data_IF_699200191664
#
_entry.id   IF_699200191664
#
_cell.length_a   1.000
_cell.length_b   1.000
_cell.length_c   1.000
_cell.angle_alpha   90.00
_cell.angle_beta   90.00
_cell.angle_gamma   90.00
#
_symmetry.space_group_name_H-M   'P 1'
#
loop_
_entity.id
_entity.type
_entity.pdbx_description
1 polymer ?
#
# COMPACT_ATOMS: atom_id res chain seq x y z
N UNK A 1 49.52 25.87 -51.50
CA UNK A 1 49.83 26.37 -50.44
C UNK A 1 48.22 27.69 -49.79
N UNK A 2 48.03 27.41 -48.77
CA UNK A 2 47.16 28.42 -48.01
C UNK A 2 46.12 27.20 -47.79
N UNK A 3 45.82 26.97 -46.77
CA UNK A 3 45.40 27.06 -45.25
C UNK A 3 43.64 27.22 -45.29
N UNK A 4 43.07 26.37 -44.80
CA UNK A 4 41.80 26.24 -44.02
C UNK A 4 41.97 26.50 -42.70
N UNK A 5 40.39 27.57 -42.09
CA UNK A 5 40.55 27.49 -40.87
C UNK A 5 38.88 27.75 -40.89
N UNK A 6 38.35 27.91 -38.97
CA UNK A 6 36.74 27.50 -39.57
C UNK A 6 35.65 27.97 -39.02
N UNK A 7 34.39 28.22 -39.47
CA UNK A 7 33.65 28.59 -39.00
C UNK A 7 32.54 27.88 -38.22
N UNK A 8 32.59 28.99 -36.99
CA UNK A 8 31.78 28.43 -35.63
C UNK A 8 30.45 27.89 -35.69
N UNK A 9 30.44 27.05 -34.46
CA UNK A 9 28.50 26.94 -34.18
C UNK A 9 27.95 27.79 -34.35
N UNK A 10 26.84 27.36 -34.56
CA UNK A 10 25.51 27.83 -34.06
C UNK A 10 24.61 26.33 -33.07
N UNK A 11 24.16 26.88 -31.92
CA UNK A 11 22.98 26.20 -31.16
C UNK A 11 22.07 27.24 -31.18
N UNK A 12 20.37 26.23 -31.09
CA UNK A 12 19.42 27.13 -31.34
C UNK A 12 19.11 27.27 -29.89
N UNK A 13 18.06 28.30 -29.41
CA UNK A 13 16.91 29.13 -28.14
C UNK A 13 16.47 28.61 -27.16
N UNK A 14 16.77 28.94 -26.46
CA UNK A 14 15.82 28.93 -25.02
C UNK A 14 14.91 29.83 -25.10
N UNK A 15 13.70 28.86 -24.85
CA UNK A 15 12.21 29.77 -25.54
C UNK A 15 12.21 29.31 -23.84
N UNK A 16 12.41 31.02 -23.01
CA UNK A 16 11.72 31.53 -21.88
C UNK A 16 9.89 31.68 -21.96
N UNK A 17 9.36 30.51 -21.11
CA UNK A 17 7.97 30.99 -20.89
C UNK A 17 7.43 31.25 -20.14
N UNK A 18 6.98 33.04 -20.03
CA UNK A 18 6.38 33.79 -19.03
C UNK A 18 5.28 33.24 -18.13
N UNK A 19 5.53 33.91 -17.00
CA UNK A 19 4.62 33.18 -15.67
C UNK A 19 3.24 34.31 -15.71
N UNK A 20 2.16 33.99 -16.31
CA UNK A 20 1.00 34.25 -16.25
C UNK A 20 0.26 34.33 -14.82
N UNK A 21 0.25 35.44 -14.79
CA UNK A 21 -0.48 36.05 -13.34
C UNK A 21 -1.68 35.73 -12.70
N UNK A 22 -2.22 34.90 -12.07
CA UNK A 22 -3.44 34.98 -11.70
C UNK A 22 -4.35 36.11 -11.03
N UNK A 23 -5.76 36.26 -11.13
CA UNK A 23 -7.01 37.24 -10.55
C UNK A 23 -7.52 36.29 -10.02
N UNK A 24 -7.69 36.47 -8.53
CA UNK A 24 -8.49 35.87 -7.66
C UNK A 24 -9.84 35.77 -7.54
N UNK A 25 -10.63 34.75 -7.09
CA UNK A 25 -12.18 34.81 -6.49
C UNK A 25 -12.83 33.77 -7.39
N UNK A 26 -13.16 32.55 -7.04
CA UNK A 26 -14.24 31.68 -7.07
C UNK A 26 -14.28 30.85 -6.27
N UNK A 27 -15.56 30.96 -5.27
CA UNK A 27 -15.32 29.38 -3.87
C UNK A 27 -15.18 28.51 -4.90
N UNK A 28 -14.65 27.28 -4.38
CA UNK A 28 -14.59 26.25 -4.91
C UNK A 28 -15.86 25.30 -3.96
N UNK A 29 -16.67 25.21 -4.52
CA UNK A 29 -17.88 24.26 -4.56
C UNK A 29 -17.20 22.89 -4.40
N UNK A 30 -17.31 22.19 -3.43
CA UNK A 30 -16.64 20.77 -3.36
C UNK A 30 -17.42 20.07 -4.52
N UNK A 31 -16.82 19.10 -5.82
CA UNK A 31 -17.12 18.26 -6.38
C UNK A 31 -17.36 17.06 -5.87
N UNK A 32 -18.38 16.43 -5.67
CA UNK A 32 -18.74 14.91 -4.90
C UNK A 32 -17.98 13.86 -5.43
N UNK A 33 -16.86 13.28 -4.14
CA UNK A 33 -15.91 12.84 -4.59
C UNK A 33 -16.47 11.52 -5.89
N UNK A 34 -15.49 11.18 -6.59
CA UNK A 34 -15.62 10.26 -8.30
C UNK A 34 -15.58 8.70 -6.86
N UNK A 35 -16.98 8.36 -7.20
CA UNK A 35 -17.05 6.79 -6.42
C UNK A 35 -15.93 5.97 -7.80
N UNK A 36 -15.39 4.73 -7.22
CA UNK A 36 -14.57 3.76 -8.30
C UNK A 36 -15.27 3.46 -9.24
N UNK A 37 -15.19 3.57 -10.71
CA UNK A 37 -15.87 2.65 -11.56
C UNK A 37 -16.51 1.47 -11.29
N UNK A 38 -16.03 0.76 -10.36
CA UNK A 38 -17.01 -0.39 -9.89
C UNK A 38 -17.96 0.00 -8.90
N UNK A 39 -17.66 1.35 -7.77
CA UNK A 39 -18.35 1.38 -7.20
C UNK A 39 -20.22 2.34 -7.93
N UNK A 40 -19.37 2.85 -8.79
CA UNK A 40 -20.20 3.68 -10.10
C UNK A 40 -21.29 2.57 -10.92
N UNK A 41 -20.67 1.49 -11.31
CA UNK A 41 -21.51 0.73 -11.96
C UNK A 41 -22.16 -0.29 -11.19
N UNK A 42 -21.77 -0.84 -9.97
CA UNK A 42 -22.35 -1.01 -8.70
C UNK A 42 -24.02 -0.49 -8.58
N UNK A 43 -23.44 1.07 -8.26
CA UNK A 43 -24.98 1.70 -8.03
C UNK A 43 -25.79 1.88 -9.11
N UNK A 44 -25.12 2.49 -10.40
CA UNK A 44 -25.45 2.31 -11.54
C UNK A 44 -26.90 1.23 -11.79
N UNK A 45 -26.38 -0.39 -11.32
CA UNK A 45 -27.04 -1.31 -11.45
C UNK A 45 -28.29 -1.32 -10.70
N UNK A 46 -28.07 -0.75 -9.59
CA UNK A 46 -28.73 -0.39 -8.15
C UNK A 46 -29.79 0.15 -8.80
N UNK A 47 -29.53 1.30 -9.29
CA UNK A 47 -30.84 2.47 -9.46
C UNK A 47 -31.85 2.00 -10.20
N UNK A 48 -31.80 0.85 -11.11
CA UNK A 48 -32.94 0.58 -11.55
C UNK A 48 -33.73 -0.78 -10.98
N UNK A 49 -33.47 -1.10 -9.60
CA UNK A 49 -33.90 -2.06 -8.81
C UNK A 49 -34.32 -1.62 -7.60
N UNK A 50 -35.37 -3.03 -7.32
CA UNK A 50 -36.11 -2.59 -6.12
C UNK A 50 -35.35 -2.78 -5.02
N UNK A 51 -35.35 -2.09 -4.03
CA UNK A 51 -34.28 -2.78 -2.77
C UNK A 51 -34.50 -3.96 -2.14
N UNK A 52 -35.69 -3.84 -2.22
CA UNK A 52 -36.49 -5.68 -1.56
C UNK A 52 -35.95 -6.48 -2.56
N UNK A 53 -35.21 -6.57 -3.80
CA UNK A 53 -34.84 -7.44 -4.55
C UNK A 53 -33.54 -8.28 -4.43
N UNK A 54 -33.44 -9.56 -4.34
CA UNK A 54 -32.26 -10.35 -3.94
C UNK A 54 -31.41 -9.64 -4.78
N UNK A 55 -30.97 -8.96 -5.91
CA UNK A 55 -30.15 -8.68 -6.59
C UNK A 55 -29.93 -7.71 -6.22
N UNK A 56 -30.43 -6.10 -5.93
CA UNK A 56 -29.87 -5.21 -4.59
C UNK A 56 -29.53 -5.77 -3.66
N UNK A 57 -30.60 -6.17 -2.46
CA UNK A 57 -28.97 -6.76 -1.18
C UNK A 57 -27.98 -7.61 -1.82
N UNK A 58 -27.89 -7.85 -2.74
CA UNK A 58 -26.34 -8.39 -3.10
C UNK A 58 -25.16 -7.30 -3.17
N UNK A 59 -26.14 -6.53 -4.18
CA UNK A 59 -25.24 -5.44 -4.58
C UNK A 59 -24.82 -4.50 -3.88
N UNK A 60 -25.44 -3.99 -2.34
CA UNK A 60 -25.53 -3.25 -1.24
C UNK A 60 -24.45 -4.13 -0.65
N UNK A 61 -24.44 -5.53 -0.19
CA UNK A 61 -23.18 -6.02 0.70
C UNK A 61 -22.15 -6.04 -0.33
N UNK A 62 -22.52 -6.11 -1.21
CA UNK A 62 -20.89 -5.78 -2.47
C UNK A 62 -20.16 -4.31 -1.56
N UNK A 63 -21.26 -3.51 -1.77
CA UNK A 63 -20.72 -1.82 -1.51
C UNK A 63 -20.33 -1.59 -0.03
N UNK A 64 -21.04 -2.18 1.07
CA UNK A 64 -21.16 -2.27 2.27
C UNK A 64 -19.45 -2.97 2.53
N UNK A 65 -19.22 -4.64 1.73
CA UNK A 65 -18.09 -4.98 1.64
C UNK A 65 -16.76 -4.31 1.57
N UNK A 66 -16.87 -3.04 0.52
CA UNK A 66 -15.69 -2.35 0.37
C UNK A 66 -15.56 -1.25 1.51
N UNK A 67 -16.55 -1.27 2.29
CA UNK A 67 -16.20 0.15 3.37
C UNK A 67 -16.22 -0.76 4.67
N UNK A 68 -16.17 -2.44 4.39
CA UNK A 68 -15.93 -2.67 5.36
C UNK A 68 -14.45 -3.10 6.48
N UNK A 69 -13.40 -2.34 5.25
CA UNK A 69 -12.08 -2.79 6.02
C UNK A 69 -12.16 -1.32 7.32
N UNK A 70 -12.79 -0.47 6.87
CA UNK A 70 -12.65 0.90 7.88
C UNK A 70 -13.07 0.60 9.20
N UNK A 71 -14.32 -0.36 9.39
CA UNK A 71 -15.20 -0.70 10.69
C UNK A 71 -14.21 -2.08 11.64
N UNK A 72 -12.87 -3.01 10.22
CA UNK A 72 -12.21 -3.86 10.90
C UNK A 72 -11.12 -3.18 11.58
N UNK A 73 -10.72 -1.85 10.48
CA UNK A 73 -9.44 -1.22 11.00
C UNK A 73 -9.35 -0.63 12.45
N UNK A 74 -10.39 0.18 12.90
CA UNK A 74 -11.38 0.49 14.33
C UNK A 74 -10.55 -0.43 15.32
N UNK A 75 -11.56 -1.49 14.80
CA UNK A 75 -11.06 -2.55 15.68
C UNK A 75 -9.84 -3.07 16.07
N UNK A 76 -9.41 -3.47 15.08
CA UNK A 76 -8.01 -3.94 14.98
C UNK A 76 -6.81 -2.70 16.01
N UNK A 77 -7.10 -1.33 15.55
CA UNK A 77 -6.54 -0.63 16.10
C UNK A 77 -6.83 -0.53 17.34
N UNK A 78 -7.74 -0.69 18.28
CA UNK A 78 -8.65 -0.69 19.33
C UNK A 78 -7.56 -1.87 20.36
N UNK A 79 -7.52 -3.36 19.48
CA UNK A 79 -6.75 -4.86 20.00
C UNK A 79 -5.94 -4.22 20.29
N UNK A 80 -4.91 -3.21 19.37
CA UNK A 80 -3.40 -3.19 19.58
C UNK A 80 -3.51 -2.20 20.33
N UNK A 81 -3.80 -1.20 20.61
CA UNK A 81 -4.03 -0.22 21.84
C UNK A 81 -3.98 -0.65 23.06
N UNK A 82 -5.45 -1.98 23.35
CA UNK A 82 -5.49 -2.26 24.32
C UNK A 82 -4.69 -3.78 24.80
N UNK A 83 -3.87 -4.15 23.84
CA UNK A 83 -3.30 -5.50 24.23
C UNK A 83 -4.23 -6.55 23.99
N UNK A 84 -5.41 -6.32 23.79
CA UNK A 84 -6.21 -7.20 24.00
C UNK A 84 -5.98 -8.61 23.82
N UNK A 85 -5.11 -9.06 22.38
CA UNK A 85 -4.62 -9.90 21.90
C UNK A 85 -4.09 -11.16 22.91
N UNK A 86 -3.14 -10.49 24.25
CA UNK A 86 -2.52 -11.13 24.78
C UNK A 86 -3.70 -11.92 26.32
N UNK A 87 -4.64 -10.86 26.33
CA UNK A 87 -5.78 -11.50 27.62
C UNK A 87 -6.32 -13.08 26.83
N UNK A 88 -5.96 -12.76 25.19
CA UNK A 88 -6.97 -14.11 24.51
C UNK A 88 -5.72 -15.03 24.68
N UNK A 89 -4.50 -15.16 25.09
CA UNK A 89 -3.64 -16.47 24.96
C UNK A 89 -2.94 -16.08 23.73
N UNK A 90 -2.74 -14.92 22.71
CA UNK A 90 -1.57 -15.08 21.96
C UNK A 90 -0.69 -14.12 22.37
N UNK A 91 0.40 -14.48 21.50
CA UNK A 91 1.81 -14.00 21.55
C UNK A 91 1.61 -12.92 21.27
N UNK A 92 1.35 -12.30 20.17
CA UNK A 92 1.48 -11.31 19.30
C UNK A 92 0.45 -11.31 18.93
N UNK A 93 0.20 -9.52 18.17
CA UNK A 93 -1.07 -9.37 17.16
C UNK A 93 -1.01 -9.84 16.14
N UNK A 94 0.00 -9.89 15.67
CA UNK A 94 0.56 -10.87 14.01
C UNK A 94 0.18 -12.68 14.51
N UNK A 95 0.13 -13.08 15.64
CA UNK A 95 -0.24 -14.37 15.43
C UNK A 95 -1.53 -14.31 15.72
N UNK A 96 -2.13 -13.22 16.34
CA UNK A 96 -3.65 -13.21 16.59
C UNK A 96 -4.42 -13.43 15.09
N UNK A 97 -4.08 -12.74 14.24
CA UNK A 97 -4.50 -11.84 13.40
C UNK A 97 -4.17 -13.38 11.91
N UNK A 98 -3.11 -13.75 12.14
CA UNK A 98 -2.96 -14.91 11.43
C UNK A 98 -3.87 -16.14 11.52
N UNK A 99 -3.96 -16.72 12.88
CA UNK A 99 -4.43 -17.71 13.29
C UNK A 99 -6.26 -17.98 13.27
N UNK A 100 -6.46 -16.59 14.04
CA UNK A 100 -7.99 -16.42 14.30
C UNK A 100 -8.46 -15.70 13.26
N UNK A 101 -8.25 -14.54 12.78
CA UNK A 101 -9.05 -13.90 12.17
C UNK A 101 -8.09 -14.31 10.25
N UNK A 102 -7.52 -15.03 10.21
CA UNK A 102 -7.17 -15.63 8.66
C UNK A 102 -6.36 -13.84 8.17
N UNK A 103 -6.25 -12.76 8.42
CA UNK A 103 -5.66 -11.74 7.88
C UNK A 103 -3.90 -11.81 7.98
N UNK A 104 -3.52 -12.17 6.80
CA UNK A 104 -1.88 -11.59 6.52
C UNK A 104 -1.03 -10.07 7.72
N UNK A 105 -0.55 -10.68 8.19
CA UNK A 105 0.35 -9.61 9.17
C UNK A 105 0.01 -8.41 8.20
N UNK A 106 1.00 -8.53 6.87
CA UNK A 106 0.92 -7.32 6.31
C UNK A 106 -0.23 -6.84 5.97
N UNK A 107 -1.34 -7.53 5.64
CA UNK A 107 -3.12 -6.26 5.19
C UNK A 107 -3.33 -6.08 7.05
N UNK A 108 -2.83 -6.54 8.46
CA UNK A 108 -3.51 -6.57 9.39
C UNK A 108 -2.48 -4.67 9.74
N UNK A 109 -1.45 -5.36 9.73
CA UNK A 109 -0.77 -3.67 9.85
C UNK A 109 -1.15 -2.52 8.90
N UNK A 110 -1.52 -2.45 7.55
CA UNK A 110 -1.83 -1.72 6.92
C UNK A 110 -3.58 -1.29 7.41
N UNK A 111 -4.11 -2.01 6.96
CA UNK A 111 -5.29 -1.76 8.05
C UNK A 111 -5.26 -0.65 9.06
N UNK A 112 -4.82 -1.15 10.29
CA UNK A 112 -4.62 -0.44 11.52
C UNK A 112 -3.93 1.02 11.18
N UNK A 113 -2.80 0.77 10.48
CA UNK A 113 -2.16 1.95 9.77
C UNK A 113 -2.68 3.42 9.09
N UNK A 114 -3.93 2.61 7.93
CA UNK A 114 -4.92 3.54 7.48
C UNK A 114 -6.04 4.05 8.00
N UNK A 115 -6.53 3.21 9.16
CA UNK A 115 -7.48 3.71 10.28
C UNK A 115 -6.34 4.96 11.25
N UNK A 116 -5.69 4.77 11.71
CA UNK A 116 -5.19 5.92 11.99
C UNK A 116 -4.81 7.28 11.34
N UNK A 117 -4.35 7.15 9.85
CA UNK A 117 -4.32 8.02 9.54
C UNK A 117 -5.50 8.41 9.02
N UNK A 118 -6.77 8.03 9.15
CA UNK A 118 -7.53 8.87 8.70
C UNK A 118 -8.12 9.65 9.84
N UNK A 119 -7.94 8.87 11.61
CA UNK A 119 -8.33 9.64 12.58
C UNK A 119 -7.71 11.12 12.98
N UNK A 120 -6.35 10.87 12.12
CA UNK A 120 -5.13 12.07 12.31
C UNK A 120 -5.28 13.38 11.24
N UNK A 121 -5.73 12.82 10.06
CA UNK A 121 -5.96 13.54 8.86
C UNK A 121 -7.10 13.80 8.32
N UNK A 122 -8.02 13.37 8.07
CA UNK A 122 -9.01 12.72 7.52
C UNK A 122 -10.35 12.66 8.47
N UNK A 123 -10.41 12.83 9.86
CA UNK A 123 -11.52 12.56 10.87
C UNK A 123 -12.90 12.28 10.26
N UNK A 124 -13.39 13.90 8.83
CA UNK A 124 -14.43 13.82 8.51
C UNK A 124 -14.93 12.86 7.62
N UNK A 125 -14.02 11.54 7.35
CA UNK A 125 -14.81 10.60 7.00
C UNK A 125 -14.98 9.38 7.35
N UNK A 126 -14.84 9.59 9.03
CA UNK A 126 -14.33 8.42 10.04
C UNK A 126 -16.26 8.53 10.27
N UNK A 127 -16.88 7.27 10.46
CA UNK A 127 -18.17 6.91 10.60
C UNK A 127 -18.42 7.93 12.07
N UNK A 128 -19.89 8.28 12.24
CA UNK A 128 -20.18 8.95 13.58
C UNK A 128 -19.96 7.92 14.81
N UNK A 129 -19.68 8.65 15.45
CA UNK A 129 -18.79 7.52 17.10
C UNK A 129 -20.20 7.23 17.99
N UNK A 130 -21.35 6.92 17.53
CA UNK A 130 -22.37 6.59 18.36
C UNK A 130 -22.40 4.94 17.91
N UNK A 131 -21.55 4.31 19.07
CA UNK A 131 -21.96 2.78 19.11
C UNK A 131 -23.17 2.51 19.48
N UNK A 132 -23.39 0.69 19.60
CA UNK A 132 -24.31 0.20 20.18
C UNK A 132 -25.27 0.03 18.75
N UNK A 133 -24.95 -0.70 18.19
CA UNK A 133 -25.50 -1.93 17.41
C UNK A 133 -25.23 -2.68 16.06
N UNK A 134 -24.11 -3.08 15.93
CA UNK A 134 -23.46 -3.97 14.74
C UNK A 134 -24.67 -4.70 14.11
N UNK A 135 -25.75 -5.34 14.78
CA UNK A 135 -26.68 -5.82 14.60
C UNK A 135 -27.79 -5.28 14.05
N UNK A 136 -28.10 -4.07 14.22
CA UNK A 136 -29.34 -3.54 13.79
C UNK A 136 -28.38 -2.40 12.46
N UNK A 137 -27.63 -2.18 12.16
CA UNK A 137 -26.56 -2.57 11.28
C UNK A 137 -27.02 -2.56 9.40
N UNK A 138 -27.48 -4.02 10.35
CA UNK A 138 -28.18 -4.87 8.29
C UNK A 138 -29.26 -4.52 8.29
N UNK A 139 -29.75 -4.07 8.94
CA UNK A 139 -31.39 -3.53 8.57
C UNK A 139 -31.92 -2.10 8.17
N UNK A 140 -31.59 -1.38 8.98
CA UNK A 140 -31.72 0.12 8.91
C UNK A 140 -30.77 1.12 8.21
N UNK A 141 -31.19 1.37 6.46
CA UNK A 141 -30.62 2.54 5.92
C UNK A 141 -29.31 2.75 5.56
N UNK A 142 -28.84 2.12 4.27
CA UNK A 142 -27.58 2.65 3.85
C UNK A 142 -27.26 3.88 4.57
N UNK A 143 -26.09 3.51 5.29
CA UNK A 143 -25.24 4.09 5.52
C UNK A 143 -24.70 5.46 4.77
N UNK A 144 -24.98 6.85 5.12
CA UNK A 144 -24.35 7.71 4.04
C UNK A 144 -23.02 7.50 3.95
N UNK A 145 -22.65 6.24 3.59
CA UNK A 145 -20.93 6.17 3.57
C UNK A 145 -20.53 6.91 2.52
N UNK A 146 -20.14 8.63 3.60
CA UNK A 146 -19.82 9.73 3.13
C UNK A 146 -17.92 8.75 2.13
N UNK A 147 -18.21 9.32 0.94
CA UNK A 147 -17.40 8.84 0.04
C UNK A 147 -15.99 8.37 0.03
N UNK A 148 -15.23 7.57 0.99
CA UNK A 148 -13.92 7.17 1.56
C UNK A 148 -13.35 6.60 0.46
N UNK A 149 -11.74 7.21 0.43
CA UNK A 149 -11.22 6.89 -0.79
C UNK A 149 -10.53 5.33 -0.54
N UNK A 150 -10.30 4.72 -1.51
CA UNK A 150 -9.79 2.93 -1.49
C UNK A 150 -8.84 2.92 -0.53
N UNK A 151 -8.81 1.93 0.34
CA UNK A 151 -7.72 1.39 1.07
C UNK A 151 -6.81 1.50 0.91
N UNK A 152 -6.08 1.07 -0.59
CA UNK A 152 -4.81 1.04 -1.01
C UNK A 152 -4.36 2.83 -1.36
N UNK A 153 -5.44 3.83 -1.71
CA UNK A 153 -5.33 5.06 -1.53
C UNK A 153 -4.79 6.02 -0.79
N UNK A 154 -5.20 5.20 0.75
CA UNK A 154 -5.46 5.61 2.12
C UNK A 154 -3.72 4.83 2.56
N UNK A 155 -3.61 3.90 2.21
CA UNK A 155 -1.86 3.21 2.47
C UNK A 155 -0.84 4.18 2.16
N UNK A 156 -1.65 4.68 0.59
CA UNK A 156 -0.16 5.17 0.14
C UNK A 156 -0.13 6.73 0.76
N UNK A 157 -1.30 7.42 1.53
CA UNK A 157 -1.49 8.46 2.15
C UNK A 157 -0.48 8.46 3.38
N UNK A 158 -1.27 7.38 4.07
CA UNK A 158 -0.38 6.95 5.15
C UNK A 158 1.11 6.72 4.96
N UNK A 159 1.36 6.02 3.74
CA UNK A 159 2.79 5.85 3.40
C UNK A 159 3.91 7.67 3.13
N UNK A 160 2.90 8.49 2.69
CA UNK A 160 3.59 9.79 2.24
C UNK A 160 3.69 10.20 3.36
N UNK A 161 2.62 10.45 4.46
CA UNK A 161 2.91 11.23 5.87
C UNK A 161 3.76 10.69 6.49
N UNK A 162 3.98 8.88 6.55
CA UNK A 162 5.40 8.89 7.20
C UNK A 162 6.70 9.73 6.34
N UNK A 163 7.09 9.64 5.54
CA UNK A 163 7.75 10.18 4.26
C UNK A 163 8.23 11.37 4.77
N UNK A 164 6.74 12.36 5.16
CA UNK A 164 6.94 13.69 5.05
C UNK A 164 7.62 13.90 6.77
N UNK A 165 7.13 12.86 7.94
CA UNK A 165 8.00 13.43 8.98
C UNK A 165 9.11 12.68 9.16
N UNK A 166 9.65 11.56 8.16
CA UNK A 166 11.12 11.33 8.11
C UNK A 166 11.92 12.54 7.07
N UNK A 167 11.15 13.89 6.69
CA UNK A 167 11.89 14.71 5.80
C UNK A 167 12.22 14.20 4.67
N UNK A 168 11.57 12.97 4.11
CA UNK A 168 11.39 12.32 2.35
C UNK A 168 11.19 12.96 1.32
N UNK A 169 9.90 13.63 1.68
CA UNK A 169 9.37 14.89 0.84
C UNK A 169 8.83 15.66 1.55
N UNK A 170 8.64 16.98 0.83
CA UNK A 170 8.50 18.36 1.36
C UNK A 170 6.95 17.81 1.83
N UNK A 171 6.40 19.09 2.14
CA UNK A 171 5.10 19.22 3.01
C UNK A 171 4.35 19.72 1.58
N UNK A 172 4.71 20.47 0.37
CA UNK A 172 3.81 20.64 -0.48
C UNK A 172 3.58 19.20 -1.38
N UNK A 173 4.52 18.56 -1.70
CA UNK A 173 4.76 17.47 -1.95
C UNK A 173 3.54 16.51 -1.69
N UNK A 174 3.74 16.34 -0.56
CA UNK A 174 2.44 15.70 0.79
C UNK A 174 0.64 16.38 0.93
N UNK A 175 0.40 17.38 0.28
CA UNK A 175 -0.55 18.14 0.33
C UNK A 175 -0.52 18.31 -1.06
N UNK A 176 0.12 18.17 -2.49
CA UNK A 176 -0.61 17.49 -3.55
C UNK A 176 -0.80 15.77 -3.91
N UNK A 177 -0.03 15.20 -3.32
CA UNK A 177 -0.91 13.56 -3.09
C UNK A 177 -2.14 13.52 -2.52
N UNK A 178 -2.31 14.57 -1.03
CA UNK A 178 -3.52 14.19 -0.07
C UNK A 178 -4.93 15.18 -1.59
N UNK A 179 -4.24 16.08 -2.18
CA UNK A 179 -5.43 16.46 -3.08
C UNK A 179 -5.56 15.39 -4.48
N UNK A 180 -4.86 15.01 -5.15
CA UNK A 180 -4.87 14.30 -5.92
C UNK A 180 -6.00 12.93 -5.33
N UNK A 181 -5.44 12.29 -4.59
CA UNK A 181 -5.90 11.45 -3.84
C UNK A 181 -7.61 11.35 -3.61
N UNK A 182 -7.87 12.75 -3.16
CA UNK A 182 -9.20 13.35 -3.04
C UNK A 182 -10.15 13.47 -4.36
N UNK A 183 -9.23 14.33 -5.81
CA UNK A 183 -9.65 13.80 -6.69
C UNK A 183 -10.07 12.92 -7.50
N UNK A 184 -9.60 11.37 -6.68
CA UNK A 184 -9.87 10.32 -7.11
C UNK A 184 -8.94 9.90 -7.89
N UNK A 185 -7.35 9.84 -7.84
CA UNK A 185 -6.16 9.24 -8.52
C UNK A 185 -6.20 7.88 -7.73
N UNK A 186 -5.88 7.13 -8.85
CA UNK A 186 -5.54 5.68 -8.79
C UNK A 186 -4.47 5.20 -7.78
N UNK A 187 -4.18 4.42 -6.69
CA UNK A 187 -3.62 4.15 -5.55
C UNK A 187 -2.08 3.95 -6.15
N UNK A 188 -2.21 3.89 -8.11
CA UNK A 188 -1.02 2.53 -8.38
C UNK A 188 -0.42 4.40 -8.97
N UNK A 189 -1.28 5.41 -9.50
CA UNK A 189 -0.62 6.95 -9.92
C UNK A 189 -0.07 7.94 -8.29
N UNK A 190 -0.74 7.64 -7.27
CA UNK A 190 -0.34 8.06 -5.91
C UNK A 190 0.61 7.52 -6.11
N UNK A 191 1.38 6.46 -5.95
CA UNK A 191 2.57 6.06 -5.33
C UNK A 191 3.66 6.11 -6.10
N UNK A 192 2.69 6.34 -7.66
CA UNK A 192 4.18 6.72 -8.64
C UNK A 192 4.77 8.07 -8.22
N UNK A 193 3.32 9.18 -8.01
CA UNK A 193 3.72 10.36 -7.47
C UNK A 193 4.31 10.62 -6.31
N UNK A 194 4.07 9.30 -5.41
CA UNK A 194 5.15 9.58 -4.24
C UNK A 194 6.28 8.93 -4.35
N UNK A 195 7.23 8.06 -5.26
CA UNK A 195 8.14 8.05 -5.73
C UNK A 195 8.86 9.27 -6.50
N UNK A 196 8.26 9.65 -6.95
CA UNK A 196 9.03 10.46 -8.08
C UNK A 196 9.18 12.26 -7.11
N UNK A 197 8.18 12.05 -5.86
CA UNK A 197 8.73 13.34 -4.96
C UNK A 197 9.77 13.09 -4.24
N UNK A 198 10.58 11.98 -3.54
CA UNK A 198 11.50 11.66 -2.75
C UNK A 198 13.01 11.90 -3.85
N UNK A 199 13.53 12.29 -2.82
CA UNK A 199 14.39 12.89 -3.51
C UNK A 199 16.07 11.72 -3.54
N UNK A 200 16.54 11.39 -4.88
CA UNK A 200 17.23 10.95 -5.29
C UNK A 200 18.15 9.94 -3.76
N UNK A 201 18.68 11.07 -2.93
CA UNK A 201 19.72 11.20 -1.96
C UNK A 201 18.74 10.54 -0.56
N UNK A 202 17.40 10.69 -0.84
CA UNK A 202 16.83 10.31 0.72
C UNK A 202 16.09 9.17 0.16
N UNK A 203 16.24 8.48 -1.28
CA UNK A 203 16.02 7.34 -1.42
C UNK A 203 16.81 5.75 -0.93
N UNK A 204 16.47 4.84 0.14
CA UNK A 204 17.31 3.97 0.43
C UNK A 204 18.36 3.60 -0.19
N UNK A 205 19.41 3.91 -0.11
CA UNK A 205 20.76 3.74 -0.84
C UNK A 205 20.46 2.00 -0.81
N UNK A 206 20.73 1.19 -1.81
CA UNK A 206 20.62 -0.49 -2.13
C UNK A 206 21.45 -1.44 -0.66
N UNK A 207 21.82 -0.65 0.29
CA UNK A 207 21.61 -1.76 1.81
C UNK A 207 20.98 -2.63 1.59
N UNK A 208 19.54 -2.35 1.48
CA UNK A 208 18.79 -3.44 1.74
C UNK A 208 18.38 -4.34 0.59
N UNK A 209 18.97 -4.09 -0.60
CA UNK A 209 18.69 -4.83 -1.67
C UNK A 209 20.12 -6.03 -1.59
N UNK A 210 20.91 -5.56 -1.13
CA UNK A 210 22.23 -6.98 -0.33
C UNK A 210 21.70 -7.70 0.03
N UNK A 211 20.73 -7.22 1.11
CA UNK A 211 20.58 -8.08 2.10
C UNK A 211 18.67 -8.88 1.64
N UNK A 212 18.12 -8.47 0.66
CA UNK A 212 17.27 -9.11 0.04
C UNK A 212 17.84 -9.68 -1.29
N UNK A 213 18.98 -9.78 -1.75
CA UNK A 213 19.64 -10.66 -2.97
C UNK A 213 20.29 -11.55 -1.94
N UNK A 214 20.95 -11.58 -0.82
CA UNK A 214 21.39 -12.61 -0.18
C UNK A 214 20.23 -13.46 0.27
N UNK A 215 19.39 -13.10 1.23
CA UNK A 215 17.95 -14.34 1.21
C UNK A 215 17.17 -14.45 -0.04
N UNK A 216 17.25 -13.67 -1.02
CA UNK A 216 16.62 -14.80 -2.20
C UNK A 216 17.49 -15.55 -3.01
N UNK A 217 19.41 -15.54 -2.88
CA UNK A 217 19.80 -16.53 -3.29
C UNK A 217 20.20 -17.79 -1.79
N UNK A 218 19.72 -17.60 -0.77
CA UNK A 218 19.89 -18.19 -0.13
C UNK A 218 18.46 -19.53 0.28
N UNK A 219 17.46 -18.39 -0.25
CA UNK A 219 16.04 -19.45 -0.50
C UNK A 219 16.57 -20.56 -1.56
N UNK A 220 16.96 -20.06 -2.60
CA UNK A 220 17.70 -20.38 -4.14
C UNK A 220 17.91 -21.42 -3.76
N UNK A 221 19.34 -21.99 -3.17
CA UNK A 221 19.95 -22.76 -2.53
C UNK A 221 19.20 -23.42 -1.82
N UNK A 222 18.58 -23.29 -0.95
CA UNK A 222 17.71 -24.24 -0.28
C UNK A 222 16.69 -24.98 -1.67
N UNK A 223 16.01 -24.51 -2.29
CA UNK A 223 15.49 -24.75 -2.85
C UNK A 223 16.12 -26.10 -4.25
N UNK A 224 17.50 -25.66 -4.42
CA UNK A 224 18.48 -26.64 -5.22
C UNK A 224 18.82 -28.15 -4.49
N UNK A 225 18.98 -27.76 -2.68
CA UNK A 225 19.49 -28.89 -1.88
C UNK A 225 18.05 -29.64 -2.01
N UNK A 226 17.06 -29.32 -2.21
CA UNK A 226 16.09 -30.14 -1.90
C UNK A 226 15.73 -30.98 -2.77
N UNK A 227 16.17 -30.43 -4.20
CA UNK A 227 15.99 -31.20 -5.58
C UNK A 227 17.01 -32.18 -5.68
N UNK A 228 18.23 -31.72 -5.20
CA UNK A 228 19.14 -32.79 -5.48
C UNK A 228 19.47 -34.05 -4.73
N UNK A 229 18.62 -33.34 -3.08
CA UNK A 229 18.37 -34.74 -2.52
C UNK A 229 17.35 -35.64 -2.72
N UNK A 230 16.38 -35.39 -3.84
CA UNK A 230 15.20 -35.99 -4.05
C UNK A 230 15.79 -36.98 -4.95
N UNK A 231 17.04 -36.57 -6.07
CA UNK A 231 17.67 -36.84 -7.27
C UNK A 231 18.18 -37.74 -6.43
N UNK A 232 19.09 -37.54 -5.33
CA UNK A 232 20.27 -38.68 -5.09
C UNK A 232 19.29 -39.62 -4.03
N UNK A 233 18.25 -39.83 -4.08
CA UNK A 233 17.45 -41.14 -3.65
C UNK A 233 17.21 -41.81 -4.67
N UNK A 234 17.48 -41.88 -5.53
CA UNK A 234 17.23 -42.95 -6.95
C UNK A 234 18.26 -43.87 -7.12
N UNK A 235 19.94 -43.64 -6.80
CA UNK A 235 21.20 -44.18 -7.15
C UNK A 235 22.10 -44.65 -6.58
N UNK A 236 22.84 -45.52 -6.47
CA UNK A 236 23.19 -46.02 -5.71
C UNK A 236 25.30 -45.12 -5.15
N UNK A 237 25.34 -44.60 -4.13
CA UNK A 237 26.51 -44.57 -3.26
C UNK A 237 27.37 -43.49 -4.11
N UNK A 238 27.58 -42.37 -3.87
CA UNK A 238 28.30 -41.51 -3.57
C UNK A 238 28.00 -40.03 -3.30
N UNK A 239 28.38 -39.81 -1.94
CA UNK A 239 28.23 -38.16 -2.12
C UNK A 239 28.74 -37.18 -2.63
N UNK A 240 27.65 -36.99 -3.38
CA UNK A 240 27.48 -36.30 -5.00
C UNK A 240 27.90 -34.88 -5.02
N UNK A 241 29.61 -34.68 -5.10
CA UNK A 241 29.84 -33.30 -4.90
C UNK A 241 29.43 -32.12 -5.11
N UNK A 242 28.12 -31.73 -5.93
CA UNK A 242 26.84 -31.15 -6.05
C UNK A 242 26.11 -30.46 -5.06
N UNK A 243 26.20 -32.00 -4.12
CA UNK A 243 25.26 -31.57 -2.98
C UNK A 243 26.08 -31.24 -1.95
N UNK A 244 27.04 -31.14 -1.93
CA UNK A 244 28.29 -30.91 -0.76
C UNK A 244 28.09 -29.26 -1.56
N UNK A 245 28.72 -28.98 -2.78
CA UNK A 245 28.95 -27.84 -3.09
C UNK A 245 27.91 -26.72 -2.94
N UNK A 246 26.37 -27.01 -2.94
CA UNK A 246 25.18 -26.85 -2.77
C UNK A 246 25.32 -25.85 -0.97
N UNK A 247 25.24 -27.46 -0.49
CA UNK A 247 25.42 -26.78 1.24
C UNK A 247 26.47 -25.99 1.60
N UNK A 248 27.60 -26.19 0.80
CA UNK A 248 28.55 -25.32 0.67
C UNK A 248 28.32 -23.43 0.57
N UNK A 249 27.98 -23.85 -0.62
CA UNK A 249 27.21 -21.99 -0.85
C UNK A 249 25.92 -21.80 -0.01
N UNK A 250 25.00 -22.34 0.31
CA UNK A 250 23.96 -22.00 1.33
C UNK A 250 24.50 -21.48 2.49
N UNK A 251 25.60 -21.96 3.38
CA UNK A 251 26.39 -22.08 4.28
C UNK A 251 27.54 -20.57 4.61
N UNK A 252 28.15 -20.18 3.13
CA UNK A 252 28.87 -19.29 3.13
C UNK A 252 27.88 -17.61 2.84
N UNK A 253 26.44 -18.12 2.26
CA UNK A 253 25.03 -16.93 2.22
C UNK A 253 24.69 -16.63 3.39
N UNK A 254 24.67 -17.90 4.31
CA UNK A 254 24.35 -17.76 5.48
C UNK A 254 25.00 -16.67 6.25
N UNK A 255 26.43 -16.68 6.34
CA UNK A 255 27.04 -16.17 7.27
C UNK A 255 27.43 -14.63 6.84
N UNK A 256 27.16 -14.14 5.96
CA UNK A 256 26.85 -13.19 5.37
C UNK A 256 25.30 -12.66 5.38
N UNK A 257 24.68 -13.14 6.03
CA UNK A 257 23.40 -12.54 5.99
C UNK A 257 23.14 -12.15 7.70
N UNK A 258 22.99 -10.49 8.07
CA UNK A 258 22.74 -9.55 9.46
C UNK A 258 21.96 -10.89 10.05
N UNK A 259 22.43 -11.07 11.11
CA UNK A 259 21.66 -12.11 12.33
C UNK A 259 20.83 -11.01 12.48
N UNK A 260 19.30 -11.59 12.70
CA UNK A 260 18.42 -11.32 13.67
C UNK A 260 18.38 -10.79 14.91
N UNK A 261 18.92 -9.45 15.35
CA UNK A 261 18.81 -9.52 16.94
C UNK A 261 17.25 -9.64 17.13
#
# INVERSE_FOLDING_TARGET
>A
MAKQQPKKRAKPATKTKTLKTATPGKAAMSKPVELTHAEVSILGRMADLEPETARYRVLESALAFKSSWVVLGEHLADVVKTSAFKAWGYASFERYCSDELFVSTATAKKLVRSWQWIGDEAPEYLPPKSTVDLVARKQQAALPTGDLPDLKSITVLADAKKALKEARVSEDAYLALKRAALDGESASALKRALNESIPAEAKPKAADDKVRHLRRASKACAAVIDALREWDSGGEAAGDDLLVLAEQLSKAIHLRLPRAD
#
